data_IF_632673652233
#
_entry.id   IF_632673652233
#
_cell.length_a   1.000
_cell.length_b   1.000
_cell.length_c   1.000
_cell.angle_alpha   90.00
_cell.angle_beta   90.00
_cell.angle_gamma   90.00
#
_symmetry.space_group_name_H-M   'P 1'
#
loop_
_entity.id
_entity.type
_entity.pdbx_description
1 polymer ?
#
# COMPACT_ATOMS: atom_id res chain seq x y z
N UNK A 1 16.29 -17.59 7.23
CA UNK A 1 14.79 -17.60 6.14
C UNK A 1 14.69 -19.04 5.92
N UNK A 2 13.62 -19.42 6.69
CA UNK A 2 12.50 -20.59 6.76
C UNK A 2 12.39 -20.64 5.11
N UNK A 3 12.58 -22.00 4.19
CA UNK A 3 12.14 -21.73 2.73
C UNK A 3 10.70 -21.61 2.96
N UNK A 4 9.94 -20.99 2.29
CA UNK A 4 8.67 -21.03 2.09
C UNK A 4 8.44 -21.77 0.92
N UNK A 5 8.69 -23.13 0.23
CA UNK A 5 8.64 -23.87 -0.69
C UNK A 5 7.19 -23.69 -1.08
N UNK A 6 6.76 -23.19 -2.50
CA UNK A 6 5.37 -23.24 -3.24
C UNK A 6 4.37 -21.77 -2.47
N UNK A 7 4.97 -20.90 -1.51
CA UNK A 7 4.03 -20.03 -1.57
C UNK A 7 4.24 -18.65 -2.23
N UNK A 8 3.05 -17.72 -2.77
CA UNK A 8 3.59 -16.44 -3.23
C UNK A 8 4.56 -15.65 -2.48
N UNK A 9 5.27 -14.65 -3.11
CA UNK A 9 6.14 -13.66 -2.48
C UNK A 9 5.21 -12.41 -2.08
N UNK A 10 5.47 -12.05 -1.23
CA UNK A 10 4.34 -10.37 -0.63
C UNK A 10 5.81 -9.85 -0.63
N UNK A 11 5.98 -9.30 -0.95
CA UNK A 11 6.51 -7.47 -1.49
C UNK A 11 5.75 -6.05 -1.03
N UNK A 12 5.74 -5.94 0.64
CA UNK A 12 5.14 -4.31 1.43
C UNK A 12 6.12 -3.55 0.79
N UNK A 13 5.23 -2.53 0.07
CA UNK A 13 5.81 -1.31 -0.20
C UNK A 13 4.88 -0.03 0.23
N UNK A 14 5.81 0.80 1.04
CA UNK A 14 5.16 1.37 2.33
C UNK A 14 5.90 3.39 1.89
N UNK A 15 5.25 4.01 2.14
CA UNK A 15 5.58 5.80 2.47
C UNK A 15 5.02 6.76 2.67
N UNK A 16 4.96 7.84 2.66
CA UNK A 16 4.37 8.95 2.81
C UNK A 16 3.14 9.09 2.17
N UNK A 17 1.86 9.83 2.23
CA UNK A 17 1.39 10.48 0.75
C UNK A 17 1.94 11.11 0.05
N UNK A 18 2.04 11.08 -1.08
CA UNK A 18 2.71 12.11 -2.02
C UNK A 18 4.52 11.14 -2.48
N UNK A 19 4.68 10.20 -1.48
CA UNK A 19 6.18 9.78 -1.83
C UNK A 19 6.32 8.88 -2.78
N UNK A 20 5.05 9.07 -3.76
CA UNK A 20 5.69 7.84 -5.01
C UNK A 20 5.96 6.54 -4.41
N UNK A 21 5.44 5.95 -3.66
CA UNK A 21 5.26 4.58 -3.48
C UNK A 21 4.14 3.93 -4.50
N UNK A 22 3.18 4.38 -5.33
CA UNK A 22 2.18 3.92 -6.27
C UNK A 22 3.05 3.64 -7.51
N UNK A 23 4.10 4.82 -7.47
CA UNK A 23 4.80 4.90 -8.90
C UNK A 23 5.29 3.93 -9.42
N UNK A 24 6.62 3.51 -7.76
CA UNK A 24 7.64 2.56 -7.78
C UNK A 24 7.03 1.38 -7.60
N UNK A 25 5.15 1.03 -6.90
CA UNK A 25 4.93 -0.41 -6.76
C UNK A 25 4.86 -0.56 -8.84
N UNK A 26 3.62 0.56 -9.44
CA UNK A 26 3.87 -0.08 -10.72
C UNK A 26 4.83 -0.14 -11.59
N UNK A 27 5.73 0.29 -11.43
CA UNK A 27 6.94 -0.07 -12.02
C UNK A 27 7.78 -0.88 -11.81
N UNK A 28 7.42 -1.85 -10.82
CA UNK A 28 8.24 -3.12 -10.64
C UNK A 28 6.40 -4.41 -10.66
N UNK A 29 5.57 -3.98 -10.85
CA UNK A 29 4.63 -4.79 -11.60
C UNK A 29 4.69 -4.60 -13.18
N UNK A 30 4.68 -3.87 -14.04
CA UNK A 30 5.06 -3.76 -15.26
C UNK A 30 6.66 -4.17 -15.81
N UNK A 31 7.23 -3.82 -15.07
CA UNK A 31 8.89 -4.31 -15.56
C UNK A 31 8.76 -6.38 -14.68
N UNK A 32 7.55 -6.94 -14.57
CA UNK A 32 7.86 -8.32 -14.24
C UNK A 32 6.97 -8.88 -15.09
N UNK A 33 6.90 -8.00 -16.07
CA UNK A 33 5.23 -9.08 -17.19
C UNK A 33 5.89 -10.22 -17.56
N UNK A 34 5.01 -11.25 -17.53
CA UNK A 34 5.32 -12.85 -18.03
C UNK A 34 5.41 -13.48 -16.42
N UNK A 35 5.56 -12.55 -15.54
CA UNK A 35 5.08 -13.54 -14.51
C UNK A 35 3.78 -13.16 -13.83
N UNK A 36 2.65 -14.26 -12.92
CA UNK A 36 2.08 -13.99 -12.56
C UNK A 36 1.69 -13.17 -11.04
N UNK A 37 1.37 -12.00 -10.87
CA UNK A 37 1.58 -10.63 -10.25
C UNK A 37 0.13 -10.31 -9.84
N UNK A 38 0.43 -10.04 -8.75
CA UNK A 38 -0.91 -9.33 -8.02
C UNK A 38 -1.17 -8.23 -7.33
N UNK A 39 -1.44 -6.80 -7.50
CA UNK A 39 -1.08 -6.02 -6.71
C UNK A 39 -2.56 -5.69 -5.97
N UNK A 40 -2.29 -5.43 -4.57
CA UNK A 40 -3.04 -5.15 -3.57
C UNK A 40 -3.03 -3.31 -3.27
N UNK A 41 -4.12 -2.74 -3.02
CA UNK A 41 -4.02 -1.41 -2.13
C UNK A 41 -4.61 -1.66 -0.83
N UNK A 42 -3.53 -1.44 0.07
CA UNK A 42 -4.27 -1.44 1.72
C UNK A 42 -5.30 -0.64 1.49
N UNK A 43 -5.61 0.96 0.84
CA UNK A 43 -6.99 1.88 0.74
C UNK A 43 -8.50 0.78 0.57
N UNK A 44 -8.30 0.03 0.07
CA UNK A 44 -9.19 -1.27 -0.40
C UNK A 44 -10.02 -1.83 1.11
N UNK A 45 -9.23 -1.53 2.20
CA UNK A 45 -9.00 -2.47 3.13
C UNK A 45 -9.52 -1.29 4.55
N UNK A 46 -9.58 -0.10 4.28
CA UNK A 46 -10.92 0.88 4.92
C UNK A 46 -12.08 0.33 5.68
N UNK A 47 -12.40 0.57 7.06
CA UNK A 47 -13.18 -0.11 7.97
C UNK A 47 -14.72 0.16 6.77
N UNK A 48 -15.51 -0.82 6.80
CA UNK A 48 -16.78 -0.43 6.77
C UNK A 48 -17.48 0.80 8.04
N UNK A 49 -18.10 1.76 7.27
CA UNK A 49 -19.23 2.75 7.94
C UNK A 49 -20.79 3.01 7.39
N UNK A 50 -21.07 2.10 7.38
CA UNK A 50 -22.23 2.18 6.35
C UNK A 50 -23.17 2.67 7.56
N UNK A 51 -22.63 2.02 9.15
CA UNK A 51 -23.72 2.45 10.18
C UNK A 51 -23.69 3.62 10.89
N UNK A 52 -22.85 4.21 10.33
CA UNK A 52 -22.42 5.78 10.29
C UNK A 52 -22.92 6.95 9.36
N UNK A 53 -23.68 8.25 10.02
CA UNK A 53 -24.06 9.21 9.03
C UNK A 53 -23.11 9.79 8.51
N UNK A 54 -23.45 10.03 6.69
CA UNK A 54 -22.15 10.29 6.07
C UNK A 54 -21.43 11.67 6.74
N UNK A 55 -22.10 12.70 7.74
CA UNK A 55 -21.41 13.78 7.90
C UNK A 55 -20.20 13.55 9.19
N UNK A 56 -20.36 12.33 9.39
CA UNK A 56 -19.36 11.41 10.49
C UNK A 56 -18.40 10.81 9.62
N UNK A 57 -19.00 10.03 8.73
CA UNK A 57 -17.80 9.25 7.26
C UNK A 57 -16.74 10.35 7.18
N UNK A 58 -17.12 11.75 7.20
CA UNK A 58 -15.95 12.62 6.18
C UNK A 58 -14.81 12.67 7.53
N UNK A 59 -15.93 12.92 8.62
CA UNK A 59 -14.56 13.44 9.65
C UNK A 59 -13.51 12.67 10.35
N UNK A 60 -13.71 10.96 9.53
CA UNK A 60 -12.53 9.81 10.04
C UNK A 60 -11.33 10.18 9.51
N UNK A 61 -9.97 10.08 10.48
CA UNK A 61 -9.13 10.65 9.83
C UNK A 61 -8.65 9.07 9.41
N UNK A 62 -8.67 9.08 7.75
CA UNK A 62 -8.10 8.00 7.18
C UNK A 62 -6.70 7.77 6.68
N UNK A 63 -5.62 8.46 7.69
CA UNK A 63 -4.15 8.50 7.89
C UNK A 63 -4.04 7.53 8.79
N UNK A 64 -5.09 7.02 9.95
CA UNK A 64 -5.02 6.69 11.04
C UNK A 64 -4.92 5.34 11.46
N UNK A 65 -4.35 4.25 11.94
CA UNK A 65 -4.26 2.97 11.87
C UNK A 65 -5.85 2.32 12.01
N UNK A 66 -6.44 2.81 12.60
CA UNK A 66 -7.49 2.80 13.07
C UNK A 66 -8.71 2.59 12.51
N UNK A 67 -8.49 3.34 11.07
CA UNK A 67 -9.34 3.47 9.96
C UNK A 67 -8.91 2.13 8.97
N UNK A 68 -8.71 0.91 9.20
CA UNK A 68 -8.53 0.19 8.16
C UNK A 68 -8.87 -1.38 9.26
N UNK A 69 -9.09 -1.89 8.39
CA UNK A 69 -9.54 -3.43 9.09
C UNK A 69 -7.78 -4.44 8.52
N UNK A 70 -7.35 -4.29 9.60
CA UNK A 70 -5.96 -5.04 8.89
C UNK A 70 -6.38 -6.51 9.57
N UNK A 71 -7.31 -6.56 10.02
CA UNK A 71 -7.71 -8.08 10.63
C UNK A 71 -8.12 -9.07 9.28
N UNK A 72 -8.73 -7.87 8.62
CA UNK A 72 -9.30 -8.80 7.55
C UNK A 72 -8.17 -8.72 6.39
N UNK A 73 -7.52 -7.66 6.03
CA UNK A 73 -6.24 -7.84 4.76
C UNK A 73 -5.51 -9.05 5.81
N UNK A 74 -4.86 -8.52 7.15
CA UNK A 74 -4.15 -10.40 7.33
C UNK A 74 -4.74 -11.33 6.80
N UNK A 75 -6.13 -11.94 7.44
CA UNK A 75 -6.88 -13.08 6.80
C UNK A 75 -6.04 -13.49 4.95
N UNK A 76 -6.78 -12.57 4.35
CA UNK A 76 -6.66 -12.54 3.09
C UNK A 76 -5.74 -12.68 2.61
N UNK A 77 -4.71 -12.09 2.77
CA UNK A 77 -3.43 -12.17 2.20
C UNK A 77 -2.77 -13.71 2.92
N UNK A 78 -3.05 -14.27 4.28
CA UNK A 78 -3.16 -15.62 4.48
C UNK A 78 -3.96 -16.89 3.45
N UNK A 79 -4.96 -16.24 3.16
CA UNK A 79 -5.64 -17.16 2.16
C UNK A 79 -5.14 -17.30 0.77
N UNK A 80 -4.39 -15.59 0.54
CA UNK A 80 -3.65 -15.95 -0.76
C UNK A 80 -2.42 -16.34 -0.45
N UNK A 81 -1.61 -16.28 -0.03
CA UNK A 81 -0.43 -17.40 0.36
C UNK A 81 -0.83 -19.30 0.50
N UNK A 82 -1.91 -19.07 0.55
CA UNK A 82 -2.82 -20.79 0.68
C UNK A 82 -2.95 -21.10 -1.05
N UNK A 83 -2.73 -20.40 -1.73
CA UNK A 83 -3.27 -20.33 -3.04
C UNK A 83 -4.85 -19.97 -2.79
N UNK A 84 -5.57 -19.93 -2.03
CA UNK A 84 -7.67 -19.59 -2.39
C UNK A 84 -7.83 -18.19 -2.98
N UNK A 85 -8.15 -18.01 -3.51
CA UNK A 85 -8.84 -17.22 -4.06
C UNK A 85 -10.11 -15.84 -2.67
N UNK A 86 -9.66 -15.04 -2.73
CA UNK A 86 -10.59 -13.88 -1.71
C UNK A 86 -11.40 -13.03 -2.56
N UNK A 87 -12.86 -12.75 -1.53
CA UNK A 87 -13.57 -12.01 -2.14
C UNK A 87 -13.20 -10.13 -1.47
N UNK A 88 -11.99 -9.48 -2.27
CA UNK A 88 -11.58 -8.12 -1.88
C UNK A 88 -12.74 -7.23 -1.75
N UNK A 89 -12.22 -6.40 -0.94
CA UNK A 89 -13.51 -5.50 -0.60
C UNK A 89 -13.44 -4.08 -1.29
N UNK A 90 -14.57 -3.44 -1.72
CA UNK A 90 -14.48 -2.47 -2.84
C UNK A 90 -14.51 -0.90 -1.99
N UNK A 91 -13.97 0.06 -1.84
CA UNK A 91 -14.08 0.86 -1.41
C UNK A 91 -14.46 2.12 -1.77
N UNK A 92 -15.69 2.93 -1.88
CA UNK A 92 -16.41 3.88 -2.62
C UNK A 92 -15.85 5.29 -1.58
N UNK A 93 -15.00 5.86 -2.42
CA UNK A 93 -14.51 6.84 -1.70
C UNK A 93 -15.47 8.13 -1.74
N UNK A 94 -16.70 8.32 -2.76
CA UNK A 94 -17.73 9.22 -2.88
C UNK A 94 -18.43 8.93 -1.79
N UNK A 95 -18.92 7.94 -0.91
CA UNK A 95 -19.64 7.20 -0.01
C UNK A 95 -18.91 7.21 1.30
N UNK A 96 -17.78 7.55 1.29
CA UNK A 96 -16.60 7.23 2.52
C UNK A 96 -16.55 5.74 3.03
N UNK A 97 -17.00 4.89 2.73
CA UNK A 97 -17.41 3.67 3.22
C UNK A 97 -16.96 2.56 2.54
N UNK A 98 -17.12 1.13 2.83
CA UNK A 98 -17.20 -0.03 1.88
C UNK A 98 -18.42 0.31 0.99
N UNK A 99 -18.26 -0.48 -0.26
CA UNK A 99 -19.26 -1.05 -1.32
C UNK A 99 -20.05 -2.43 -0.88
N UNK A 100 -21.50 -2.51 -1.36
CA UNK A 100 -21.45 -3.89 -0.59
C UNK A 100 -21.43 -4.82 -1.87
N UNK A 101 -20.72 -4.57 -2.64
CA UNK A 101 -19.89 -5.41 -3.84
C UNK A 101 -18.37 -5.85 -3.20
N UNK A 102 -18.01 -6.77 -3.87
CA UNK A 102 -16.47 -7.29 -3.71
C UNK A 102 -15.97 -7.71 -5.18
N UNK A 103 -14.62 -7.96 -5.01
CA UNK A 103 -13.45 -8.07 -6.23
C UNK A 103 -13.34 -9.85 -5.93
N UNK A 104 -13.73 -10.64 -6.56
CA UNK A 104 -13.06 -11.92 -6.50
C UNK A 104 -11.50 -11.66 -7.05
N UNK A 105 -10.69 -12.38 -6.46
CA UNK A 105 -9.04 -11.88 -6.46
C UNK A 105 -8.69 -13.32 -6.38
N UNK A 106 -8.05 -13.74 -7.74
CA UNK A 106 -7.11 -15.05 -7.56
C UNK A 106 -5.52 -14.76 -7.25
N UNK A 107 -5.52 -16.18 -6.49
CA UNK A 107 -3.93 -16.07 -5.93
C UNK A 107 -2.84 -15.91 -6.81
N UNK A 108 -1.79 -15.22 -6.93
CA UNK A 108 -0.82 -14.86 -8.12
C UNK A 108 0.64 -15.16 -7.47
N UNK A 109 1.54 -15.95 -7.95
CA UNK A 109 2.89 -15.99 -7.38
C UNK A 109 3.39 -14.38 -6.78
N UNK A 110 3.12 -13.25 -7.10
CA UNK A 110 3.82 -12.28 -6.65
C UNK A 110 3.04 -11.19 -6.23
N UNK A 111 3.04 -10.87 -5.05
CA UNK A 111 1.52 -10.05 -4.46
C UNK A 111 2.37 -8.73 -4.03
N UNK A 112 2.34 -7.65 -4.72
CA UNK A 112 2.45 -6.36 -4.20
C UNK A 112 1.43 -5.70 -3.45
N UNK A 113 1.60 -5.49 -2.44
CA UNK A 113 1.33 -4.94 -1.21
C UNK A 113 1.31 -3.53 -0.98
N UNK A 114 0.61 -2.28 -1.19
CA UNK A 114 0.90 -1.29 -1.33
C UNK A 114 0.06 -0.52 -0.58
N UNK A 115 0.75 0.43 0.16
CA UNK A 115 0.06 1.49 1.29
C UNK A 115 0.81 2.27 2.17
N UNK A 116 -0.14 3.07 3.36
CA UNK A 116 0.45 4.28 4.00
C UNK A 116 1.20 3.27 5.23
N UNK A 117 0.68 2.53 5.53
CA UNK A 117 0.56 1.89 7.26
C UNK A 117 0.84 0.05 6.98
N UNK A 118 1.15 -0.36 5.54
CA UNK A 118 0.98 -1.34 5.95
C UNK A 118 2.39 -1.96 6.28
N UNK A 119 3.38 -1.34 6.52
CA UNK A 119 4.46 -1.95 7.92
C UNK A 119 3.92 -1.45 9.49
N UNK A 120 2.83 -0.75 9.57
CA UNK A 120 2.81 -0.26 10.61
C UNK A 120 2.19 -1.77 12.05
N UNK A 121 1.77 -2.18 11.10
CA UNK A 121 1.41 -3.81 12.05
C UNK A 121 2.17 -4.79 11.91
N UNK A 122 2.66 -5.49 12.97
CA UNK A 122 3.78 -6.72 13.11
C UNK A 122 2.77 -7.67 12.30
N UNK A 123 1.38 -7.73 12.15
CA UNK A 123 1.42 -9.36 11.50
C UNK A 123 1.27 -9.17 10.07
N UNK A 124 1.31 -8.04 9.63
CA UNK A 124 1.41 -7.46 7.99
C UNK A 124 2.90 -7.74 7.69
N UNK A 125 3.44 -7.65 8.45
CA UNK A 125 5.16 -7.44 8.54
C UNK A 125 5.75 -9.00 8.44
N UNK A 126 5.50 -9.85 9.20
CA UNK A 126 5.59 -11.16 8.99
C UNK A 126 5.41 -11.98 7.75
N UNK A 127 4.68 -11.89 7.10
CA UNK A 127 3.97 -12.09 6.05
C UNK A 127 4.80 -11.72 4.69
N UNK A 128 5.42 -10.56 5.17
CA UNK A 128 6.29 -9.91 3.97
C UNK A 128 7.76 -10.28 3.90
N UNK A 129 8.04 -11.00 2.43
CA UNK A 129 9.11 -11.53 2.17
C UNK A 129 10.49 -10.47 1.61
N UNK A 130 9.86 -8.93 1.35
CA UNK A 130 10.27 -8.13 1.28
C UNK A 130 10.03 -6.79 1.54
N UNK A 131 10.44 -6.01 2.34
CA UNK A 131 9.84 -4.69 2.61
C UNK A 131 10.83 -3.44 2.30
N UNK A 132 9.41 -2.57 1.45
CA UNK A 132 10.13 -1.03 0.55
C UNK A 132 9.30 -0.09 1.49
N UNK A 133 10.22 0.81 1.93
CA UNK A 133 10.31 2.24 2.36
C UNK A 133 10.14 3.10 1.46
N UNK A 134 9.40 3.87 0.35
CA UNK A 134 9.99 5.14 -0.34
C UNK A 134 9.85 6.03 0.53
N UNK A 135 10.90 6.78 0.37
CA UNK A 135 11.48 7.70 1.16
C UNK A 135 11.13 9.14 0.57
N UNK A 136 10.90 10.31 0.58
CA UNK A 136 10.49 11.44 0.24
C UNK A 136 10.54 12.33 0.77
N UNK A 137 11.24 13.54 0.66
CA UNK A 137 11.44 15.04 1.82
C UNK A 137 9.61 15.69 1.53
N UNK A 138 9.69 16.23 3.19
CA UNK A 138 8.10 16.65 3.37
C UNK A 138 7.68 17.57 2.12
N UNK A 139 8.68 18.68 1.60
CA UNK A 139 8.12 19.26 0.54
C UNK A 139 8.04 19.01 -0.50
N UNK A 140 8.92 17.84 -0.81
CA UNK A 140 8.03 17.53 -2.24
C UNK A 140 7.04 16.30 -1.90
N UNK A 141 6.69 15.65 -1.06
CA UNK A 141 5.44 15.42 -0.95
C UNK A 141 4.22 16.05 -1.34
N UNK A 142 4.50 17.22 -0.47
CA UNK A 142 2.95 17.83 0.07
C UNK A 142 2.77 19.09 -1.22
N UNK A 143 3.56 18.83 -2.36
CA UNK A 143 4.01 19.59 -3.22
C UNK A 143 3.26 18.21 -4.81
N UNK A 144 3.94 17.02 -4.94
CA UNK A 144 2.97 15.95 -5.26
C UNK A 144 1.63 15.93 -5.04
N UNK A 145 1.24 15.96 -3.44
CA UNK A 145 0.09 16.14 -2.97
C UNK A 145 -0.98 16.70 -3.64
N UNK A 146 -0.63 18.08 -3.16
CA UNK A 146 -1.43 19.03 -3.84
C UNK A 146 -1.77 19.23 -5.34
N UNK A 147 -0.94 19.16 -6.38
CA UNK A 147 -0.74 18.59 -7.72
C UNK A 147 -2.09 17.36 -7.78
N UNK A 148 -2.13 16.78 -7.54
CA UNK A 148 -2.65 14.97 -7.56
C UNK A 148 -4.31 15.54 -6.95
N UNK A 149 -4.25 16.08 -5.84
CA UNK A 149 -5.40 16.39 -5.38
C UNK A 149 -6.23 17.14 -6.04
N UNK A 150 -5.51 18.42 -6.16
CA UNK A 150 -6.34 19.47 -7.48
C UNK A 150 -7.14 18.92 -8.62
N UNK A 151 -6.06 17.99 -9.36
CA UNK A 151 -5.71 17.60 -11.17
C UNK A 151 -6.81 16.61 -10.88
N UNK A 152 -6.39 15.72 -10.14
CA UNK A 152 -7.11 14.37 -10.49
C UNK A 152 -8.70 14.40 -9.45
N UNK A 153 -8.54 14.84 -8.25
CA UNK A 153 -9.72 15.07 -6.95
C UNK A 153 -10.74 15.87 -7.20
N UNK A 154 -10.27 17.12 -7.68
CA UNK A 154 -11.42 18.23 -7.69
C UNK A 154 -11.12 18.99 -6.26
N UNK A 155 -10.22 18.92 -5.56
CA UNK A 155 -10.14 19.62 -4.58
C UNK A 155 -9.67 21.08 -4.08
N UNK A 156 -9.89 21.74 -3.23
CA UNK A 156 -9.20 23.24 -3.23
C UNK A 156 -7.79 23.10 -2.56
N UNK A 157 -7.23 23.70 -2.70
CA UNK A 157 -5.92 24.32 -2.27
C UNK A 157 -6.02 24.15 -0.73
N UNK A 158 -6.98 25.23 -0.26
CA UNK A 158 -7.06 25.43 0.89
C UNK A 158 -7.32 24.05 1.99
N UNK A 159 -8.33 23.29 1.27
CA UNK A 159 -8.89 21.55 2.03
C UNK A 159 -7.57 20.78 1.73
N UNK A 160 -6.82 20.88 0.86
CA UNK A 160 -5.57 19.87 0.73
C UNK A 160 -4.05 20.35 2.20
N UNK A 161 -4.32 21.35 2.22
CA UNK A 161 -3.17 22.27 3.15
C UNK A 161 -3.72 22.35 4.55
N UNK A 162 -5.18 22.74 4.47
CA UNK A 162 -5.89 22.33 6.03
C UNK A 162 -5.33 20.74 6.73
N UNK A 163 -5.96 19.72 5.89
CA UNK A 163 -5.97 18.78 5.97
C UNK A 163 -4.49 18.02 6.67
N UNK A 164 -3.48 18.49 5.48
CA UNK A 164 -1.97 18.10 5.87
C UNK A 164 -1.43 18.27 6.87
N UNK A 165 -1.78 19.68 7.14
CA UNK A 165 -1.66 20.24 8.68
C UNK A 165 -2.09 19.56 9.99
N UNK A 166 -3.42 19.07 9.47
CA UNK A 166 -4.34 18.96 10.76
C UNK A 166 -4.12 17.12 11.25
N UNK A 167 -3.77 16.14 9.84
CA UNK A 167 -3.98 14.70 9.78
C UNK A 167 -2.86 14.37 9.22
N UNK A 168 -2.51 14.49 8.06
CA UNK A 168 -1.75 13.66 7.47
C UNK A 168 -0.24 14.00 7.94
N UNK A 169 0.22 15.14 8.19
CA UNK A 169 1.77 15.11 8.90
C UNK A 169 1.70 14.99 10.21
N UNK A 170 1.20 14.99 11.08
CA UNK A 170 1.25 14.51 12.20
C UNK A 170 0.95 12.79 11.96
N UNK A 171 0.01 12.40 11.59
CA UNK A 171 -0.13 10.72 11.34
C UNK A 171 1.28 10.09 10.69
N UNK A 172 2.43 10.82 9.46
CA UNK A 172 3.36 10.09 8.98
C UNK A 172 4.31 9.85 10.17
N UNK A 173 4.34 11.47 11.03
CA UNK A 173 5.50 11.24 11.88
C UNK A 173 5.45 10.22 12.84
N UNK A 174 3.66 9.77 13.70
CA UNK A 174 3.31 9.32 14.56
C UNK A 174 3.20 7.63 14.18
N UNK A 175 2.84 7.20 12.81
CA UNK A 175 2.68 5.91 12.48
C UNK A 175 3.61 5.26 11.29
N UNK A 176 3.86 6.05 10.17
CA UNK A 176 4.39 5.78 8.91
C UNK A 176 5.85 5.92 9.11
N UNK A 177 6.25 6.85 8.93
CA UNK A 177 8.16 7.51 9.35
C UNK A 177 8.82 6.41 10.29
N UNK A 178 8.31 6.22 11.67
CA UNK A 178 9.04 4.94 12.55
C UNK A 178 8.92 3.70 11.85
N UNK A 179 8.51 3.86 10.79
CA UNK A 179 8.11 2.34 9.86
C UNK A 179 9.37 1.90 9.43
N UNK A 180 10.04 2.75 8.77
CA UNK A 180 11.40 3.21 7.97
C UNK A 180 12.39 2.09 8.12
N UNK A 181 11.81 1.66 9.95
CA UNK A 181 13.00 0.80 10.69
C UNK A 181 13.02 -0.69 10.45
N UNK A 182 11.91 -1.05 9.64
CA UNK A 182 11.41 -2.22 9.60
C UNK A 182 11.70 -2.65 8.14
N UNK A 183 12.09 -1.61 7.24
CA UNK A 183 12.14 -1.82 5.33
C UNK A 183 13.43 -2.43 5.76
N UNK A 184 13.69 -3.33 4.31
CA UNK A 184 14.81 -4.36 4.06
C UNK A 184 15.41 -3.35 2.88
N UNK A 185 14.75 -2.63 2.46
CA UNK A 185 15.22 -1.76 1.13
C UNK A 185 14.72 0.18 1.63
N UNK A 186 15.23 0.92 1.48
CA UNK A 186 15.07 2.69 1.63
C UNK A 186 15.02 2.99 -0.19
N UNK A 187 14.08 3.48 -0.76
CA UNK A 187 14.02 4.29 -1.73
C UNK A 187 13.58 5.28 -2.13
N UNK A 188 14.75 6.29 -2.16
CA UNK A 188 14.79 7.54 -2.10
C UNK A 188 13.93 8.33 -3.08
N UNK A 189 13.37 9.36 -3.20
CA UNK A 189 12.62 9.86 -4.31
C UNK A 189 11.65 9.53 -5.26
N UNK A 190 11.12 7.94 -4.51
CA UNK A 190 10.24 7.49 -4.93
C UNK A 190 10.07 6.88 -6.72
N UNK A 191 9.98 7.27 -7.12
CA UNK A 191 9.40 6.46 -8.83
C UNK A 191 10.26 7.03 -9.66
N UNK A 192 10.94 8.03 -9.56
CA UNK A 192 12.19 8.85 -10.26
C UNK A 192 13.76 8.30 -9.99
N UNK A 193 13.63 7.50 -9.16
CA UNK A 193 14.89 6.54 -8.52
C UNK A 193 14.87 5.07 -9.83
N UNK A 194 15.44 5.35 -11.26
CA UNK A 194 15.41 4.01 -11.70
C UNK A 194 16.17 3.39 -11.31
N UNK A 195 17.55 3.27 -10.75
CA UNK A 195 18.41 2.71 -9.99
C UNK A 195 17.85 1.56 -9.12
N UNK A 196 16.91 2.35 -8.41
CA UNK A 196 16.43 1.53 -7.19
C UNK A 196 15.67 0.83 -7.00
N UNK A 197 14.61 1.07 -8.52
CA UNK A 197 13.54 -0.16 -9.48
C UNK A 197 14.25 -0.97 -10.16
N UNK A 198 14.81 -1.05 -10.73
CA UNK A 198 15.73 -2.09 -11.89
C UNK A 198 16.39 -2.75 -10.64
N UNK A 199 17.22 -2.51 -9.37
CA UNK A 199 17.58 -3.62 -8.41
C UNK A 199 16.34 -4.24 -7.74
N UNK A 200 15.52 -3.88 -7.84
CA UNK A 200 14.25 -4.04 -7.02
C UNK A 200 13.60 -5.46 -8.04
N UNK A 201 13.21 -5.08 -9.17
CA UNK A 201 13.15 -5.70 -10.43
C UNK A 201 13.98 -7.22 -10.28
N UNK A 202 15.54 -6.71 -10.52
CA UNK A 202 16.48 -7.85 -10.69
C UNK A 202 16.13 -8.89 -9.89
N UNK A 203 15.97 -8.15 -8.19
CA UNK A 203 15.97 -9.03 -6.91
C UNK A 203 15.04 -10.11 -7.02
N UNK A 204 13.33 -9.57 -7.30
CA UNK A 204 12.01 -10.08 -7.51
C UNK A 204 12.20 -11.41 -8.48
N UNK A 205 12.64 -11.00 -10.03
CA UNK A 205 12.84 -12.02 -11.00
C UNK A 205 13.89 -13.36 -10.20
N UNK A 206 15.00 -12.78 -9.15
CA UNK A 206 16.30 -13.48 -8.87
C UNK A 206 15.24 -15.07 -8.24
N UNK A 207 14.65 -14.16 -7.25
CA UNK A 207 13.82 -14.95 -6.15
C UNK A 207 12.84 -15.82 -7.03
N UNK A 208 11.90 -15.38 -7.75
CA UNK A 208 10.88 -16.53 -8.70
C UNK A 208 11.91 -17.76 -9.77
N UNK A 209 12.89 -16.90 -10.08
CA UNK A 209 13.59 -18.15 -11.29
C UNK A 209 14.26 -19.29 -10.05
N UNK A 210 14.16 -18.91 -8.81
CA UNK A 210 14.80 -20.06 -7.64
C UNK A 210 13.31 -20.97 -7.16
N UNK A 211 12.39 -20.80 -8.14
CA UNK A 211 11.11 -21.46 -7.49
C UNK A 211 10.71 -22.24 -8.65
N UNK A 212 11.27 -22.19 -9.72
CA UNK A 212 10.89 -22.88 -10.86
C UNK A 212 12.03 -24.35 -10.59
N UNK A 213 12.73 -24.21 -10.22
CA UNK A 213 14.27 -25.30 -10.28
C UNK A 213 13.97 -26.17 -9.18
#
# INVERSE_FOLDING_TARGET
MAKRENKPVIIGVTGGSGSGKTTVSRAIFEQLHGHSLLMLQEDSYYNDQSDMPFEERIKTNYDHPNAFDTELLVKQLKDLLDWKTIEKPIYDYTEHTRSSEVEKVEPKEVIILEGILVLNDPALRDLMDIKIFVDTDDDIRIIRRIQRDIEERGRSLQSVIDQYKSTVKPMYHQFIEPTKRYADIIVPEGGENQVAIDLLVTKVRDILRKREK
#
